data_IF_383076355383
#
_entry.id   IF_383076355383
#
_cell.length_a   1.000
_cell.length_b   1.000
_cell.length_c   1.000
_cell.angle_alpha   90.00
_cell.angle_beta   90.00
_cell.angle_gamma   90.00
#
_symmetry.space_group_name_H-M   'P 1'
#
loop_
_entity.id
_entity.type
_entity.pdbx_description
1 polymer ?
#
# COMPACT_ATOMS: atom_id res chain seq x y z
N UNK A 1 5.90 -21.82 -28.97
CA UNK A 1 6.65 -21.77 -27.60
C UNK A 1 6.45 -20.30 -27.00
N UNK A 2 5.50 -20.40 -26.22
CA UNK A 2 5.53 -18.26 -26.04
C UNK A 2 6.12 -18.80 -25.01
N UNK A 3 7.52 -18.01 -24.92
CA UNK A 3 8.59 -17.57 -23.60
C UNK A 3 7.41 -17.09 -22.30
N UNK A 4 6.97 -17.94 -21.30
CA UNK A 4 6.02 -17.20 -19.84
C UNK A 4 7.87 -16.30 -19.24
N UNK A 5 6.95 -14.74 -19.51
CA UNK A 5 7.90 -13.78 -19.17
C UNK A 5 7.67 -13.97 -17.61
N UNK A 6 9.30 -14.70 -16.76
CA UNK A 6 9.35 -14.90 -15.45
C UNK A 6 8.68 -13.51 -14.49
N UNK A 7 7.54 -13.22 -14.14
CA UNK A 7 7.28 -12.45 -13.03
C UNK A 7 8.20 -11.87 -11.95
N UNK A 8 8.83 -10.91 -12.23
CA UNK A 8 10.11 -10.50 -11.05
C UNK A 8 8.96 -10.63 -9.51
N UNK A 9 9.19 -11.49 -8.44
CA UNK A 9 8.91 -11.09 -7.67
C UNK A 9 8.84 -9.79 -6.38
N UNK A 10 8.27 -9.36 -6.21
CA UNK A 10 8.78 -7.76 -5.48
C UNK A 10 8.92 -8.35 -3.98
N UNK A 11 10.02 -7.61 -3.65
CA UNK A 11 10.14 -8.52 -1.82
C UNK A 11 9.44 -7.83 -0.53
N UNK A 12 8.82 -8.43 0.35
CA UNK A 12 8.45 -7.75 1.41
C UNK A 12 8.61 -6.07 1.75
N UNK A 13 9.98 -6.27 1.83
CA UNK A 13 10.33 -4.37 2.04
C UNK A 13 9.97 -3.08 1.16
N UNK A 14 10.03 -4.11 -0.42
CA UNK A 14 9.81 -3.14 -1.48
C UNK A 14 8.50 -2.30 -1.23
N UNK A 15 7.39 -3.69 -1.21
CA UNK A 15 5.84 -3.27 -0.61
C UNK A 15 5.82 -2.33 0.74
N UNK A 16 6.77 -2.52 1.46
CA UNK A 16 6.57 -1.91 3.11
C UNK A 16 7.09 -0.31 2.46
N UNK A 17 8.56 -0.21 1.97
CA UNK A 17 8.69 1.25 1.66
C UNK A 17 7.88 2.20 0.64
N UNK A 18 7.20 1.67 -0.30
CA UNK A 18 6.19 2.06 -1.02
C UNK A 18 4.86 2.50 -0.20
N UNK A 19 4.74 1.52 0.57
CA UNK A 19 3.10 1.91 1.89
C UNK A 19 3.91 3.36 2.80
N UNK A 20 4.96 3.58 3.51
CA UNK A 20 5.78 4.51 3.45
C UNK A 20 5.81 5.68 3.06
N UNK A 21 5.68 5.52 1.69
CA UNK A 21 5.81 6.34 0.90
C UNK A 21 4.72 7.12 0.57
N UNK A 22 3.79 6.53 0.45
CA UNK A 22 1.99 6.87 0.30
C UNK A 22 1.76 7.39 1.48
N UNK A 23 1.77 7.04 2.94
CA UNK A 23 2.06 7.27 3.81
C UNK A 23 2.31 8.88 4.55
N UNK A 24 4.03 9.08 4.07
CA UNK A 24 4.06 10.63 3.99
C UNK A 24 3.52 10.83 3.54
N UNK A 25 3.39 10.85 1.84
CA UNK A 25 2.99 11.53 1.50
C UNK A 25 1.08 12.27 1.38
N UNK A 26 0.34 11.56 1.76
CA UNK A 26 -0.98 11.69 2.31
C UNK A 26 -0.48 12.27 3.69
N UNK A 27 0.23 12.24 4.36
CA UNK A 27 0.61 13.52 5.77
C UNK A 27 0.67 14.55 5.25
N UNK A 28 1.64 14.84 4.62
CA UNK A 28 1.98 16.35 3.91
C UNK A 28 1.30 16.95 3.28
N UNK A 29 -0.08 16.26 2.28
CA UNK A 29 -0.96 16.69 1.97
C UNK A 29 -2.24 17.11 2.57
N UNK A 30 -2.63 16.41 3.93
CA UNK A 30 -3.13 16.26 4.53
C UNK A 30 -3.35 17.89 5.67
N UNK A 31 -1.61 18.08 5.91
CA UNK A 31 -1.68 18.87 6.91
C UNK A 31 -1.59 20.48 6.04
N UNK A 32 -1.65 20.35 4.70
CA UNK A 32 -1.39 21.64 4.02
C UNK A 32 -2.97 21.86 3.49
N UNK A 33 -4.03 20.81 3.74
CA UNK A 33 -4.77 20.59 2.74
C UNK A 33 -6.13 21.70 3.32
N UNK A 34 -6.89 22.50 2.81
CA UNK A 34 -8.20 22.89 2.79
C UNK A 34 -8.83 22.03 2.49
N UNK A 35 -10.50 22.11 2.19
CA UNK A 35 -10.64 21.03 2.00
C UNK A 35 -11.01 20.70 0.56
N UNK A 36 -10.53 21.00 -0.69
CA UNK A 36 -10.58 20.45 -1.77
C UNK A 36 -9.91 19.19 -2.05
N UNK A 37 -8.89 18.89 -1.15
CA UNK A 37 -8.36 18.00 -1.58
C UNK A 37 -8.01 16.72 -0.77
N UNK A 38 -9.55 16.29 0.00
CA UNK A 38 -10.02 14.94 0.76
C UNK A 38 -9.59 13.26 -0.09
N UNK A 39 -10.17 13.80 -1.58
CA UNK A 39 -10.48 12.54 -1.71
C UNK A 39 -8.42 11.87 -2.31
N UNK A 40 -7.61 12.71 -2.82
CA UNK A 40 -6.34 12.27 -3.12
C UNK A 40 -5.57 11.73 -1.62
N UNK A 41 -6.27 12.71 -0.70
CA UNK A 41 -5.52 12.03 0.68
C UNK A 41 -5.64 10.39 0.94
N UNK A 42 -7.26 10.60 0.58
CA UNK A 42 -7.93 9.48 0.96
C UNK A 42 -7.57 8.15 0.10
N UNK A 43 -7.39 8.30 -1.26
CA UNK A 43 -6.13 7.48 -2.17
C UNK A 43 -4.77 7.12 -2.01
N UNK A 44 -4.45 8.39 -1.31
CA UNK A 44 -2.99 8.19 -0.90
C UNK A 44 -2.93 7.31 0.55
N UNK A 45 -3.91 7.18 1.43
CA UNK A 45 -3.85 6.48 2.84
C UNK A 45 -4.32 4.91 2.40
N UNK A 46 -5.35 5.11 1.33
CA UNK A 46 -5.83 3.72 0.94
C UNK A 46 -4.81 2.97 0.18
N UNK A 47 -3.88 3.53 -0.26
CA UNK A 47 -2.68 2.65 -0.88
C UNK A 47 -0.99 2.43 0.09
N UNK A 48 -1.19 3.21 0.80
CA UNK A 48 -0.97 3.34 2.05
C UNK A 48 -1.32 2.02 2.88
N UNK A 49 -2.36 1.49 3.00
CA UNK A 49 -2.81 0.50 3.85
C UNK A 49 -2.47 -0.90 3.15
N UNK A 50 -2.93 -0.47 1.47
CA UNK A 50 -3.12 -1.33 0.88
C UNK A 50 -1.64 -2.25 0.47
N UNK A 51 -0.24 -1.01 0.63
CA UNK A 51 0.86 -1.92 0.26
C UNK A 51 1.51 -2.47 1.21
N UNK A 52 1.22 -2.25 3.01
CA UNK A 52 1.81 -2.18 3.94
C UNK A 52 1.01 -3.67 4.12
N UNK A 53 -0.12 -4.20 3.93
CA UNK A 53 -1.32 -5.16 4.08
C UNK A 53 -0.74 -6.25 3.16
N UNK A 54 0.07 -6.04 1.74
CA UNK A 54 0.57 -7.10 1.30
C UNK A 54 2.30 -6.81 1.19
N UNK A 55 2.74 -6.56 2.10
CA UNK A 55 3.75 -6.09 2.38
C UNK A 55 4.36 -7.29 3.52
N UNK A 56 2.89 -7.61 4.26
CA UNK A 56 3.00 -8.82 5.58
C UNK A 56 2.69 -10.16 4.47
N UNK A 57 1.36 -9.84 3.87
CA UNK A 57 0.99 -11.09 3.18
C UNK A 57 2.33 -12.08 2.31
N UNK A 58 3.27 -11.10 2.00
CA UNK A 58 4.86 -11.23 1.18
C UNK A 58 5.75 -11.78 1.73
N UNK A 59 5.62 -11.59 3.07
CA UNK A 59 6.12 -12.01 3.90
C UNK A 59 5.95 -12.92 4.74
N UNK A 60 4.60 -13.80 4.09
CA UNK A 60 4.52 -15.14 4.90
C UNK A 60 4.10 -16.04 3.18
N UNK A 61 4.97 -15.42 2.43
CA UNK A 61 5.25 -16.86 1.45
C UNK A 61 4.14 -15.91 0.27
N UNK A 62 3.01 -15.52 0.43
CA UNK A 62 2.14 -15.19 -0.72
C UNK A 62 2.73 -15.48 -1.72
N UNK A 63 2.34 -15.18 -3.11
CA UNK A 63 3.24 -14.64 -4.57
C UNK A 63 2.47 -12.97 -4.66
N UNK A 64 3.35 -13.05 -5.40
CA UNK A 64 2.69 -11.44 -5.81
C UNK A 64 2.14 -11.43 -6.93
N UNK A 65 2.01 -12.25 -7.86
CA UNK A 65 0.52 -12.83 -9.06
C UNK A 65 -0.47 -12.93 -7.95
N UNK A 66 -0.63 -13.79 -7.11
CA UNK A 66 -1.31 -14.28 -6.39
C UNK A 66 -2.06 -12.93 -5.59
N UNK A 67 -1.38 -12.26 -5.35
CA UNK A 67 -2.11 -10.58 -4.49
C UNK A 67 -2.50 -10.05 -5.41
N UNK A 68 -1.88 -9.74 -6.71
CA UNK A 68 -3.03 -9.41 -8.12
C UNK A 68 -3.82 -9.98 -7.67
N UNK A 69 -3.71 -11.10 -8.72
CA UNK A 69 -5.62 -12.15 -8.92
C UNK A 69 -6.73 -12.22 -7.82
N UNK A 70 -6.49 -12.26 -6.35
CA UNK A 70 -7.08 -12.57 -5.00
C UNK A 70 -7.69 -11.03 -4.96
N UNK A 71 -8.10 -9.99 -5.16
CA UNK A 71 -8.75 -9.07 -5.13
C UNK A 71 -7.87 -7.56 -4.94
N UNK A 72 -6.88 -7.77 -6.10
CA UNK A 72 -6.01 -6.68 -5.62
C UNK A 72 -6.05 -5.11 -5.14
N UNK A 73 -7.42 -4.94 -4.88
CA UNK A 73 -7.37 -3.47 -4.64
C UNK A 73 -8.93 -3.77 -3.50
N UNK A 74 -8.80 -4.95 -2.70
CA UNK A 74 -9.92 -5.08 -1.52
C UNK A 74 -9.49 -4.98 -0.37
N UNK A 75 -9.02 -3.60 0.57
CA UNK A 75 -8.67 -3.81 1.43
C UNK A 75 -8.94 -4.27 2.85
N UNK A 76 -10.55 -4.68 2.60
CA UNK A 76 -10.60 -5.88 3.68
C UNK A 76 -10.89 -7.27 3.65
N UNK A 77 -10.53 -7.57 2.48
CA UNK A 77 -10.32 -8.80 2.21
C UNK A 77 -8.60 -8.82 2.06
N UNK A 78 -7.60 -8.28 1.87
CA UNK A 78 -6.26 -8.11 2.25
C UNK A 78 -6.04 -8.33 3.54
N UNK A 79 -7.00 -6.99 4.48
CA UNK A 79 -6.97 -7.38 5.80
C UNK A 79 -6.94 -8.34 6.70
N UNK A 80 -8.21 -9.26 6.80
CA UNK A 80 -8.83 -10.39 6.68
C UNK A 80 -8.04 -12.11 6.72
N UNK A 81 -7.17 -11.38 5.58
CA UNK A 81 -5.94 -13.01 5.20
C UNK A 81 -4.89 -12.32 6.21
N UNK A 82 -4.49 -11.08 6.53
CA UNK A 82 -3.52 -10.27 7.22
C UNK A 82 -3.40 -10.90 8.69
N UNK A 83 -4.75 -10.61 9.14
CA UNK A 83 -5.41 -10.98 10.60
C UNK A 83 -5.22 -13.02 10.64
N UNK A 84 -6.02 -13.47 9.81
CA UNK A 84 -5.57 -15.02 9.61
C UNK A 84 -4.76 -15.85 9.49
N UNK A 85 -3.29 -14.77 9.09
CA UNK A 85 -1.93 -15.30 9.25
C UNK A 85 -1.26 -14.64 10.33
N UNK A 86 -2.01 -14.37 11.14
CA UNK A 86 -1.56 -13.67 12.77
C UNK A 86 -0.87 -12.29 12.69
N UNK A 87 -1.43 -11.15 11.99
CA UNK A 87 -1.44 -9.89 11.97
C UNK A 87 -2.04 -9.37 13.61
N UNK A 88 -1.03 -8.97 14.00
CA UNK A 88 -1.34 -7.86 15.23
C UNK A 88 -0.88 -6.75 15.34
N UNK A 89 -2.06 -5.79 15.15
CA UNK A 89 -1.08 -4.73 15.64
C UNK A 89 -1.93 -3.44 17.05
N UNK A 90 -0.37 -3.23 17.88
CA UNK A 90 -0.41 -3.20 18.74
C UNK A 90 -1.04 -1.53 19.25
N UNK A 91 -0.47 -0.70 18.15
CA UNK A 91 -0.59 0.67 18.94
C UNK A 91 -1.71 1.05 18.23
N UNK A 92 -2.98 0.70 17.76
CA UNK A 92 -4.35 1.18 18.05
C UNK A 92 -4.97 -0.31 18.31
N UNK A 93 -5.94 -0.05 18.72
CA UNK A 93 -7.68 -0.75 18.68
C UNK A 93 -7.81 -1.41 17.65
N UNK A 94 -7.52 -2.62 17.76
CA UNK A 94 -7.88 -3.98 16.60
C UNK A 94 -9.36 -3.52 15.63
N UNK A 95 -10.55 -2.71 16.45
CA UNK A 95 -11.74 -2.42 16.07
C UNK A 95 -11.48 -1.48 15.20
N UNK A 96 -10.83 -0.77 15.74
CA UNK A 96 -10.38 1.00 14.85
C UNK A 96 -9.74 0.36 13.83
N UNK A 97 -8.77 -0.86 13.35
CA UNK A 97 -8.36 -0.82 12.22
C UNK A 97 -9.08 -1.47 11.34
N UNK A 98 -9.86 -2.55 11.74
CA UNK A 98 -10.78 -2.78 11.06
C UNK A 98 -12.09 -1.79 10.53
N UNK A 99 -12.32 -1.15 11.08
CA UNK A 99 -13.50 0.13 10.38
C UNK A 99 -12.79 1.14 10.09
N UNK A 100 -11.63 1.50 10.26
CA UNK A 100 -10.92 2.56 8.93
C UNK A 100 -10.65 1.85 7.85
N UNK A 101 -9.81 0.44 7.75
CA UNK A 101 -10.12 -0.38 6.53
C UNK A 101 -11.05 -0.52 5.78
N UNK A 102 -12.48 -0.73 6.54
CA UNK A 102 -13.59 -1.37 6.08
C UNK A 102 -14.20 0.10 5.09
N UNK A 103 -14.05 1.50 5.49
CA UNK A 103 -14.53 2.47 5.37
C UNK A 103 -13.86 3.27 4.01
N UNK A 104 -12.33 3.04 4.27
CA UNK A 104 -11.66 3.01 2.78
C UNK A 104 -11.72 2.22 1.54
N UNK A 105 -12.01 1.11 1.86
CA UNK A 105 -12.42 0.11 1.04
C UNK A 105 -13.32 0.82 0.57
N UNK A 106 -14.70 1.10 1.46
CA UNK A 106 -15.93 1.46 0.65
C UNK A 106 -16.26 2.65 0.01
N UNK A 107 -15.02 3.65 0.00
CA UNK A 107 -14.99 5.00 -0.28
C UNK A 107 -14.69 4.69 -1.52
N UNK A 108 -13.28 3.53 -2.08
CA UNK A 108 -13.06 3.39 -2.90
C UNK A 108 -13.80 2.43 -4.29
N UNK A 109 -14.97 1.80 -3.70
CA UNK A 109 -15.76 1.28 -4.65
C UNK A 109 -15.36 1.72 -6.15
N UNK A 110 -15.70 1.22 -6.92
CA UNK A 110 -15.50 1.59 -8.17
C UNK A 110 -14.37 2.34 -8.88
N UNK A 111 -12.98 2.14 -7.78
CA UNK A 111 -12.17 3.76 -7.96
C UNK A 111 -12.55 4.99 -7.23
N UNK A 112 -13.49 5.44 -6.39
CA UNK A 112 -14.33 6.42 -6.02
C UNK A 112 -13.25 7.47 -5.80
N UNK A 113 -11.95 7.31 -5.14
CA UNK A 113 -11.05 7.76 -5.32
C UNK A 113 -9.96 8.41 -6.08
N UNK A 114 -10.45 8.19 -7.73
CA UNK A 114 -9.52 8.03 -8.52
C UNK A 114 -10.35 9.25 -9.54
N UNK A 115 -12.00 9.17 -9.39
CA UNK A 115 -13.10 9.25 -10.40
C UNK A 115 -13.86 10.50 -9.38
N UNK A 116 -14.48 11.33 -10.10
CA UNK A 116 -15.41 12.44 -9.62
C UNK A 116 -16.76 11.67 -9.59
N UNK A 117 -17.14 11.49 -8.75
CA UNK A 117 -18.54 10.93 -8.07
C UNK A 117 -19.68 11.83 -7.78
N UNK A 118 -21.02 11.62 -8.23
CA UNK A 118 -22.04 12.38 -7.57
C UNK A 118 -22.96 11.71 -6.49
N UNK A 119 -22.40 10.41 -6.05
CA UNK A 119 -22.25 9.68 -5.19
C UNK A 119 -21.95 9.92 -3.45
N UNK A 120 -22.64 10.24 -2.92
CA UNK A 120 -22.46 10.24 -1.25
C UNK A 120 -21.48 8.85 -1.06
N UNK A 121 -20.87 9.31 -0.10
CA UNK A 121 -19.44 8.21 -0.04
C UNK A 121 -19.29 8.25 1.50
N UNK A 122 -19.49 7.09 2.24
CA UNK A 122 -18.94 7.39 3.62
C UNK A 122 -17.73 6.73 3.82
N UNK A 123 -16.84 7.79 4.51
CA UNK A 123 -15.16 7.83 4.59
C UNK A 123 -14.63 7.84 5.90
N UNK A 124 -13.73 7.12 6.91
CA UNK A 124 -13.44 7.60 8.25
C UNK A 124 -12.92 9.47 8.02
N UNK A 125 -13.17 9.49 9.38
CA UNK A 125 -12.04 10.96 9.68
C UNK A 125 -10.91 10.83 9.13
N UNK A 126 -10.64 12.08 8.55
CA UNK A 126 -9.09 11.94 7.98
C UNK A 126 -7.64 12.06 8.88
N UNK A 127 -7.90 12.55 10.55
CA UNK A 127 -7.21 12.66 11.65
C UNK A 127 -6.70 11.60 12.07
N UNK A 128 -8.30 10.36 12.13
CA UNK A 128 -8.28 8.92 12.43
C UNK A 128 -7.89 7.58 11.44
N UNK A 129 -8.16 8.01 10.02
CA UNK A 129 -7.26 7.24 9.01
C UNK A 129 -5.77 7.87 9.37
N UNK A 130 -5.20 8.91 9.35
CA UNK A 130 -3.90 9.18 9.37
C UNK A 130 -3.47 8.21 10.38
N UNK A 131 -3.85 8.43 11.52
CA UNK A 131 -3.27 7.65 12.87
C UNK A 131 -3.24 6.58 12.88
N UNK A 132 -4.64 5.60 12.61
CA UNK A 132 -4.28 3.95 12.31
C UNK A 132 -3.75 3.79 10.84
N UNK A 133 -3.91 4.26 9.87
CA UNK A 133 -3.20 3.63 8.99
C UNK A 133 -1.81 4.22 8.97
N UNK A 134 -1.04 5.12 9.40
CA UNK A 134 0.49 5.39 10.21
C UNK A 134 0.58 4.51 11.11
N UNK A 135 0.01 3.88 12.39
CA UNK A 135 0.40 2.88 13.05
C UNK A 135 0.17 1.56 12.67
N UNK A 136 -0.58 1.16 11.14
CA UNK A 136 -0.67 -0.30 10.43
C UNK A 136 0.77 -0.01 9.90
N UNK A 137 0.78 1.08 8.98
CA UNK A 137 2.14 0.68 8.07
C UNK A 137 3.48 1.35 8.93
N UNK A 138 3.86 1.50 10.23
CA UNK A 138 5.07 1.56 10.93
C UNK A 138 5.07 0.00 11.59
N UNK A 139 4.34 -0.59 12.13
CA UNK A 139 4.28 -1.32 12.57
C UNK A 139 4.44 -2.77 11.81
N UNK A 140 3.70 -3.38 10.63
CA UNK A 140 4.43 -4.03 9.85
C UNK A 140 5.93 -3.46 9.19
N UNK A 141 5.83 -2.61 8.75
CA UNK A 141 7.57 -2.63 8.81
C UNK A 141 8.20 -2.46 10.02
N UNK A 142 8.34 -2.22 10.63
CA UNK A 142 9.00 -2.96 11.95
C UNK A 142 9.46 -4.40 12.22
N UNK A 143 7.71 -5.06 12.06
CA UNK A 143 7.97 -6.76 11.95
C UNK A 143 9.05 -6.88 10.83
N UNK A 144 8.86 -6.83 9.74
CA UNK A 144 9.49 -7.02 8.59
C UNK A 144 11.07 -6.53 8.95
N UNK A 145 11.50 -5.50 8.99
CA UNK A 145 13.00 -5.40 9.55
C UNK A 145 13.48 -5.87 10.62
N UNK A 146 12.79 -6.79 11.73
CA UNK A 146 13.27 -7.51 12.26
C UNK A 146 13.42 -9.07 11.77
N UNK A 147 12.42 -9.36 11.14
CA UNK A 147 12.77 -10.84 10.82
C UNK A 147 13.99 -10.84 9.44
N UNK A 148 14.22 -9.66 8.83
CA UNK A 148 15.22 -9.38 7.56
C UNK A 148 16.48 -9.83 8.24
N UNK A 149 16.76 -10.75 7.61
CA UNK A 149 18.55 -11.19 7.94
C UNK A 149 19.53 -10.02 7.21
N UNK A 150 18.99 -9.49 6.34
CA UNK A 150 19.54 -8.68 5.29
C UNK A 150 19.29 -6.68 5.96
N UNK A 151 18.80 -6.87 6.74
CA UNK A 151 18.41 -5.70 7.77
C UNK A 151 19.34 -4.85 8.09
N UNK A 152 19.15 -3.95 7.45
CA UNK A 152 20.73 -2.86 8.07
C UNK A 152 22.30 -3.01 6.72
N UNK A 153 21.50 -4.19 6.03
CA UNK A 153 22.85 -3.77 4.56
C UNK A 153 22.45 -2.36 3.72
N UNK A 154 23.18 -2.01 3.23
CA UNK A 154 23.23 -1.00 2.41
C UNK A 154 22.52 -1.58 1.35
N UNK A 155 21.38 -1.06 0.51
CA UNK A 155 20.63 -1.48 -0.83
C UNK A 155 21.58 -1.78 -2.03
N UNK A 156 21.16 -3.30 -2.02
CA UNK A 156 21.83 -3.46 -3.55
C UNK A 156 21.41 -2.61 -4.54
N UNK A 157 22.64 -1.43 -4.84
CA UNK A 157 22.07 -1.00 -6.14
C UNK A 157 21.82 -1.73 -7.38
N UNK A 158 20.27 -1.83 -7.47
CA UNK A 158 19.69 -2.56 -9.00
C UNK A 158 20.37 -1.16 -10.07
N UNK A 159 20.91 -1.92 -11.11
CA UNK A 159 21.84 -1.11 -11.86
C UNK A 159 20.10 -0.60 -12.91
N UNK A 160 19.72 0.33 -12.82
CA UNK A 160 18.72 0.40 -14.19
C UNK A 160 19.60 0.92 -15.05
N UNK A 161 20.06 0.14 -16.35
CA UNK A 161 19.93 0.19 -17.50
C UNK A 161 19.06 1.02 -18.17
N UNK A 162 19.24 2.18 -18.00
CA UNK A 162 18.41 3.16 -19.18
C UNK A 162 18.58 3.11 -20.48
N UNK A 163 17.99 2.26 -21.29
CA UNK A 163 18.26 1.99 -22.35
C UNK A 163 17.72 3.53 -22.77
N UNK A 164 18.54 4.47 -23.23
CA UNK A 164 18.56 5.73 -24.25
C UNK A 164 18.49 5.28 -25.57
N UNK A 165 17.35 5.09 -26.31
CA UNK A 165 17.12 4.86 -27.48
C UNK A 165 18.16 5.83 -28.39
N UNK A 166 18.42 5.11 -29.47
CA UNK A 166 19.57 5.81 -30.21
C UNK A 166 18.79 6.65 -31.12
N UNK A 167 19.04 7.84 -31.07
CA UNK A 167 18.17 8.52 -31.68
C UNK A 167 18.37 8.69 -33.18
N UNK A 168 16.82 8.15 -33.91
CA UNK A 168 16.07 8.02 -35.47
C UNK A 168 17.08 8.35 -36.24
N UNK A 169 17.50 8.75 -37.70
CA UNK A 169 18.27 9.30 -38.18
C UNK A 169 16.91 9.98 -39.02
N UNK A 170 16.93 11.46 -39.06
CA UNK A 170 16.26 12.58 -39.50
C UNK A 170 16.28 11.98 -41.41
N UNK A 171 15.07 11.38 -41.92
CA UNK A 171 14.47 11.48 -43.13
C UNK A 171 14.33 13.10 -43.87
#
# INVERSE_FOLDING_TARGET
>A
MTSKKATAEILPLAFANMAVSYEKAASIVHATTDSGLRDPVYFLYFHAAESALKAFLRSKGNKTEELRKQGGHQLVRLYEECVKLGLTIRGVESLSVQNVITLLDGGNDYQGFRYFTLESRSVPDLNWASKVVGVLVKEIKEMLVATDPDAGKPPRLVKIQMILGEPQPSR
#
